data_IF_769283332460
#
_entry.id   IF_769283332460
#
_cell.length_a   1.000
_cell.length_b   1.000
_cell.length_c   1.000
_cell.angle_alpha   90.00
_cell.angle_beta   90.00
_cell.angle_gamma   90.00
#
_symmetry.space_group_name_H-M   'P 1'
#
loop_
_entity.id
_entity.type
_entity.pdbx_description
1 polymer ?
#
# COMPACT_ATOMS: atom_id res chain seq x y z
N UNK A 1 17.44 -4.61 -20.01
CA UNK A 1 16.11 -4.86 -19.76
C UNK A 1 15.46 -3.94 -18.52
N UNK A 2 14.66 -3.36 -18.74
CA UNK A 2 13.95 -2.28 -17.92
C UNK A 2 13.06 -2.74 -16.09
N UNK A 3 12.90 -2.48 -15.64
CA UNK A 3 12.34 -2.21 -14.35
C UNK A 3 11.20 -3.56 -14.08
N UNK A 4 10.27 -2.67 -15.19
CA UNK A 4 9.07 -3.42 -15.76
C UNK A 4 9.31 -4.48 -15.99
N UNK A 5 10.25 -4.93 -16.90
CA UNK A 5 10.61 -6.39 -17.29
C UNK A 5 11.01 -7.14 -16.03
N UNK A 6 12.12 -6.51 -15.44
CA UNK A 6 12.65 -7.52 -14.40
C UNK A 6 11.82 -7.88 -13.45
N UNK A 7 10.81 -6.83 -12.84
CA UNK A 7 9.48 -7.01 -12.32
C UNK A 7 8.24 -8.35 -12.59
N UNK A 8 8.19 -8.29 -13.78
CA UNK A 8 7.20 -8.94 -14.48
C UNK A 8 7.79 -10.50 -14.67
N UNK A 9 9.33 -10.81 -14.13
CA UNK A 9 9.92 -11.84 -14.36
C UNK A 9 9.75 -12.58 -13.06
N UNK A 10 10.02 -11.63 -11.63
CA UNK A 10 9.92 -11.70 -10.68
C UNK A 10 8.37 -11.90 -9.18
N UNK A 11 7.98 -11.05 -10.02
CA UNK A 11 6.63 -10.56 -9.39
C UNK A 11 5.41 -10.06 -10.53
N UNK A 12 5.41 -10.83 -11.28
CA UNK A 12 4.02 -10.39 -12.21
C UNK A 12 2.69 -9.84 -11.93
N UNK A 13 2.42 -10.28 -10.94
CA UNK A 13 1.37 -9.91 -10.49
C UNK A 13 1.26 -8.49 -9.63
N UNK A 14 2.33 -8.07 -9.10
CA UNK A 14 2.42 -6.19 -8.76
C UNK A 14 2.20 -5.66 -10.00
N UNK A 15 2.36 -6.00 -11.23
CA UNK A 15 2.69 -5.03 -11.91
C UNK A 15 0.99 -4.57 -12.29
N UNK A 16 -0.28 -5.81 -11.77
CA UNK A 16 -1.81 -5.56 -12.18
C UNK A 16 -2.13 -4.36 -11.37
N UNK A 17 -1.57 -4.43 -10.77
CA UNK A 17 -1.87 -3.01 -9.36
C UNK A 17 -1.85 -1.58 -10.03
N UNK A 18 -1.16 -1.38 -10.92
CA UNK A 18 -0.65 -0.14 -12.09
C UNK A 18 -2.05 0.53 -11.87
N UNK A 19 -2.09 1.77 -11.65
CA UNK A 19 -3.03 3.23 -11.91
C UNK A 19 -3.86 3.44 -10.93
N UNK A 20 -4.70 4.51 -11.26
CA UNK A 20 -4.89 5.33 -10.27
C UNK A 20 -6.54 3.82 -9.68
N UNK A 21 -6.61 4.55 -8.39
CA UNK A 21 -7.38 3.42 -7.00
C UNK A 21 -8.23 4.71 -6.66
N UNK A 22 -9.44 4.65 -6.18
CA UNK A 22 -10.13 5.35 -4.89
C UNK A 22 -10.77 4.80 -4.06
N UNK A 23 -11.27 4.55 -3.29
CA UNK A 23 -11.80 4.31 -2.27
C UNK A 23 -11.89 4.96 -0.65
N UNK A 24 -12.52 4.23 0.54
CA UNK A 24 -12.52 4.61 1.67
C UNK A 24 -11.67 3.98 2.33
N UNK A 25 -10.79 4.81 3.56
CA UNK A 25 -10.32 4.37 4.67
C UNK A 25 -10.77 4.29 5.38
N UNK A 26 -11.42 3.06 6.43
CA UNK A 26 -11.69 3.22 7.69
C UNK A 26 -11.30 2.16 8.86
N UNK A 27 -10.65 3.16 9.86
CA UNK A 27 -10.00 2.51 11.20
C UNK A 27 -11.09 2.16 12.10
N UNK A 28 -10.68 1.11 12.13
CA UNK A 28 -11.62 0.20 13.69
C UNK A 28 -11.00 0.07 14.57
N UNK A 29 -11.24 0.58 15.88
CA UNK A 29 -10.35 -0.06 16.83
C UNK A 29 -10.32 -1.72 17.46
N UNK A 30 -10.01 -1.70 18.61
CA UNK A 30 -9.90 -3.30 19.09
C UNK A 30 -11.18 -3.86 19.74
N UNK A 31 -11.82 -2.31 19.65
CA UNK A 31 -13.75 -2.87 20.35
C UNK A 31 -14.71 -3.11 18.88
N UNK A 32 -13.91 -3.09 17.99
CA UNK A 32 -14.60 -2.65 16.58
C UNK A 32 -15.26 -1.46 16.44
N UNK A 33 -15.08 -0.42 17.25
CA UNK A 33 -15.86 1.37 16.91
C UNK A 33 -14.66 1.51 15.57
N UNK A 34 -15.70 2.38 14.41
CA UNK A 34 -15.07 3.21 13.69
C UNK A 34 -13.79 4.59 14.62
N UNK A 35 -13.17 4.63 14.16
CA UNK A 35 -12.80 5.73 14.85
C UNK A 35 -12.13 6.97 13.61
N UNK A 36 -11.97 6.71 12.85
CA UNK A 36 -11.51 7.32 11.56
C UNK A 36 -12.18 7.44 10.13
N UNK A 37 -12.72 7.64 9.20
CA UNK A 37 -13.38 7.60 7.69
C UNK A 37 -12.63 8.82 6.70
N UNK A 38 -12.14 7.93 5.59
CA UNK A 38 -11.80 9.20 4.49
C UNK A 38 -11.43 9.02 3.44
N UNK A 39 -11.69 9.69 2.58
CA UNK A 39 -11.76 9.51 0.90
C UNK A 39 -9.94 9.25 0.92
N UNK A 40 -9.82 8.28 -0.38
CA UNK A 40 -8.71 8.33 -0.52
C UNK A 40 -8.16 8.08 -1.93
N UNK A 41 -7.11 8.42 -2.75
CA UNK A 41 -7.26 8.38 -4.01
C UNK A 41 -5.52 8.06 -4.07
N UNK A 42 -5.19 6.45 -4.72
CA UNK A 42 -4.31 5.99 -4.70
C UNK A 42 -3.70 5.75 -6.18
N UNK A 43 -2.38 6.35 -6.42
CA UNK A 43 -2.03 5.86 -7.77
C UNK A 43 -1.05 5.08 -8.09
N UNK A 44 -0.85 3.75 -8.10
CA UNK A 44 0.57 3.09 -8.63
C UNK A 44 1.02 3.23 -9.74
N UNK A 45 2.74 3.43 -10.01
CA UNK A 45 3.39 3.20 -11.05
C UNK A 45 4.54 2.35 -10.91
N UNK A 46 4.72 1.99 -12.41
CA UNK A 46 5.90 1.27 -12.16
C UNK A 46 6.91 1.69 -13.04
N UNK A 47 7.91 2.77 -12.78
CA UNK A 47 8.42 3.45 -13.39
C UNK A 47 9.56 2.11 -14.43
N UNK A 48 9.78 2.21 -15.54
CA UNK A 48 11.07 1.74 -16.28
C UNK A 48 12.18 1.92 -16.19
N UNK A 49 12.53 2.99 -15.74
CA UNK A 49 13.44 3.33 -15.39
C UNK A 49 14.10 4.31 -14.44
N UNK A 50 15.16 4.86 -13.78
CA UNK A 50 15.20 5.07 -12.27
C UNK A 50 15.49 4.63 -11.21
N UNK A 51 15.76 5.46 -9.96
CA UNK A 51 15.80 5.15 -8.75
C UNK A 51 15.11 4.01 -8.11
N UNK A 52 13.47 4.03 -9.03
CA UNK A 52 12.45 3.45 -8.52
C UNK A 52 11.75 2.36 -8.88
N UNK A 53 11.55 1.36 -8.53
CA UNK A 53 11.13 0.15 -9.13
C UNK A 53 9.34 0.50 -9.33
N UNK A 54 8.97 0.99 -8.49
CA UNK A 54 7.58 1.48 -7.82
C UNK A 54 7.07 2.67 -7.03
N UNK A 55 6.42 3.37 -7.46
CA UNK A 55 6.59 4.60 -7.22
C UNK A 55 4.36 4.72 -6.60
N UNK A 56 4.26 5.26 -5.58
CA UNK A 56 3.13 5.65 -4.91
C UNK A 56 2.92 6.91 -4.31
N UNK A 57 1.36 7.46 -5.17
CA UNK A 57 0.91 8.62 -4.26
C UNK A 57 -0.15 8.39 -3.75
N UNK A 58 -0.99 9.36 -2.47
CA UNK A 58 -1.40 8.70 -2.10
C UNK A 58 -2.10 10.23 -2.33
N UNK A 59 -3.20 10.60 -1.96
CA UNK A 59 -4.31 11.66 -1.58
C UNK A 59 -5.30 11.45 -0.63
N UNK A 60 -5.37 11.95 0.72
CA UNK A 60 -6.23 11.41 1.33
C UNK A 60 -7.03 13.12 1.97
N UNK A 61 -8.23 12.85 1.40
CA UNK A 61 -9.78 13.88 2.39
C UNK A 61 -10.74 13.55 3.28
N UNK A 62 -10.42 13.93 4.04
CA UNK A 62 -12.03 14.19 5.62
C UNK A 62 -12.84 15.03 5.07
N UNK A 63 -14.25 15.01 5.47
CA UNK A 63 -14.70 15.77 5.48
C UNK A 63 -15.11 16.80 6.33
N UNK A 64 -14.37 17.04 6.91
CA UNK A 64 -14.05 18.46 7.91
C UNK A 64 -12.91 19.63 6.79
N UNK A 65 -12.56 19.07 5.76
CA UNK A 65 -11.76 19.45 4.89
C UNK A 65 -10.70 19.54 4.92
N UNK A 66 -10.04 18.63 5.72
CA UNK A 66 -8.28 18.40 5.60
C UNK A 66 -8.21 17.39 4.89
N UNK A 67 -7.14 17.72 4.10
CA UNK A 67 -6.20 17.03 2.98
C UNK A 67 -5.22 16.66 3.96
N UNK A 68 -4.07 15.50 2.60
CA UNK A 68 -3.03 15.26 3.09
C UNK A 68 -2.69 14.55 1.94
N UNK A 69 -1.29 14.67 1.35
CA UNK A 69 -0.96 14.39 0.23
C UNK A 69 0.49 13.41 0.88
N UNK A 70 0.92 12.00 -0.10
CA UNK A 70 2.05 11.78 0.04
C UNK A 70 2.54 10.73 -1.11
N UNK A 71 4.06 10.84 -1.13
CA UNK A 71 4.78 9.96 -2.37
C UNK A 71 5.85 9.29 -1.55
N UNK A 72 5.93 7.88 -2.38
CA UNK A 72 7.24 7.22 -1.70
C UNK A 72 7.04 6.60 -2.81
N UNK A 73 8.68 5.74 -3.26
CA UNK A 73 9.02 5.21 -3.95
C UNK A 73 9.85 3.91 -3.10
N UNK A 74 9.56 2.35 -3.89
CA UNK A 74 10.45 1.43 -3.75
C UNK A 74 11.06 1.10 -4.58
N UNK A 75 12.25 0.16 -3.87
CA UNK A 75 13.46 -0.59 -4.65
C UNK A 75 13.22 -1.87 -4.76
N UNK A 76 13.58 -2.64 -5.79
CA UNK A 76 13.91 -3.81 -5.75
C UNK A 76 14.98 -4.69 -4.83
N UNK A 77 14.53 -5.46 -4.10
CA UNK A 77 15.81 -6.09 -3.12
C UNK A 77 15.50 -7.73 -3.14
N UNK A 78 16.33 -8.54 -4.25
CA UNK A 78 15.83 -9.78 -4.63
C UNK A 78 14.48 -9.61 -5.18
N UNK A 79 13.49 -10.98 -4.27
CA UNK A 79 11.91 -10.47 -4.79
C UNK A 79 11.08 -9.80 -4.12
N UNK A 80 11.73 -8.88 -3.27
CA UNK A 80 10.72 -8.08 -2.72
C UNK A 80 10.98 -6.76 -2.77
N UNK A 81 10.29 -6.17 -2.86
CA UNK A 81 10.55 -4.46 -3.06
C UNK A 81 10.60 -3.64 -1.85
N UNK A 82 11.73 -3.24 -1.40
CA UNK A 82 12.11 -2.42 -0.12
C UNK A 82 11.32 -0.75 -0.25
N UNK A 83 11.06 -0.54 0.76
CA UNK A 83 10.69 0.66 1.18
C UNK A 83 11.74 1.10 2.26
N UNK A 84 12.29 2.32 2.19
CA UNK A 84 13.01 3.32 3.21
C UNK A 84 13.21 4.81 3.21
N UNK A 85 12.22 5.20 3.79
CA UNK A 85 12.02 7.12 3.58
C UNK A 85 12.00 7.45 5.67
N UNK A 86 11.46 8.40 5.21
CA UNK A 86 11.44 9.44 6.87
C UNK A 86 10.38 8.78 7.09
N UNK A 87 9.18 8.16 6.78
CA UNK A 87 7.55 7.79 7.10
C UNK A 87 8.05 6.23 7.33
N UNK A 88 8.77 5.45 6.74
CA UNK A 88 8.64 4.09 6.85
C UNK A 88 9.55 3.02 6.74
N UNK A 89 10.14 1.96 6.99
CA UNK A 89 11.21 1.37 6.73
C UNK A 89 10.70 -0.05 6.54
N UNK A 90 10.26 -1.52 5.46
CA UNK A 90 9.76 -2.31 5.36
C UNK A 90 9.77 -2.91 3.86
N UNK A 91 9.47 -4.16 4.00
CA UNK A 91 8.90 -5.15 2.95
C UNK A 91 7.78 -4.92 2.08
N UNK A 92 7.68 -5.38 0.94
CA UNK A 92 6.60 -5.58 0.47
C UNK A 92 6.99 -7.22 -0.62
N UNK A 93 6.03 -8.26 -0.83
CA UNK A 93 6.25 -9.10 -1.84
C UNK A 93 4.62 -9.72 -2.18
N UNK A 94 5.43 -10.95 -3.43
CA UNK A 94 3.71 -11.46 -3.55
C UNK A 94 3.77 -12.65 -3.01
N UNK A 95 2.66 -12.97 -2.57
CA UNK A 95 2.39 -14.47 -2.49
C UNK A 95 2.38 -15.15 -3.67
N UNK A 96 2.47 -16.91 -3.27
CA UNK A 96 2.21 -17.85 -4.47
C UNK A 96 0.92 -17.58 -5.03
N UNK A 97 -0.46 -17.26 -4.05
CA UNK A 97 -1.62 -17.15 -4.53
C UNK A 97 -1.92 -15.51 -5.25
N UNK A 98 -1.15 -14.92 -5.82
CA UNK A 98 -0.52 -13.37 -5.71
C UNK A 98 -1.14 -12.39 -5.90
N UNK A 99 -1.18 -12.96 -4.20
CA UNK A 99 -1.58 -11.86 -3.14
C UNK A 99 -0.46 -10.86 -2.93
N UNK A 100 -0.24 -9.23 -2.55
CA UNK A 100 0.24 -8.01 -2.35
C UNK A 100 0.66 -8.69 -0.92
N UNK A 101 1.34 -8.98 0.17
CA UNK A 101 1.53 -8.19 1.74
C UNK A 101 2.93 -7.29 1.67
N UNK A 102 2.90 -6.57 2.39
CA UNK A 102 3.41 -5.46 2.99
C UNK A 102 3.69 -5.75 4.60
N UNK A 103 5.19 -5.41 5.07
CA UNK A 103 5.02 -5.51 6.68
C UNK A 103 6.38 -4.28 7.03
N UNK A 104 5.70 -2.94 7.45
CA UNK A 104 6.58 -2.14 7.72
C UNK A 104 6.78 -1.09 9.24
N UNK A 105 7.92 -0.88 9.24
CA UNK A 105 8.11 -0.17 10.44
C UNK A 105 7.99 1.96 10.29
N UNK A 106 7.47 2.27 11.06
CA UNK A 106 7.26 3.39 11.03
C UNK A 106 8.26 4.32 11.61
N UNK A 107 8.61 5.11 10.84
CA UNK A 107 10.08 6.08 10.96
C UNK A 107 9.66 7.31 11.62
N UNK A 108 8.29 7.29 11.70
CA UNK A 108 7.91 8.94 12.28
C UNK A 108 7.24 8.80 13.59
N UNK A 109 6.99 7.35 13.64
CA UNK A 109 6.43 6.86 14.82
C UNK A 109 7.23 5.76 15.57
N UNK A 110 7.82 6.23 16.46
CA UNK A 110 9.10 5.12 16.72
C UNK A 110 7.95 3.84 17.22
N UNK A 111 8.28 2.66 17.35
CA UNK A 111 6.88 1.47 18.43
C UNK A 111 6.18 0.99 17.09
N UNK A 112 5.65 1.93 16.18
CA UNK A 112 4.23 1.65 15.50
C UNK A 112 5.26 0.67 14.13
N UNK A 113 4.25 0.05 13.77
CA UNK A 113 4.00 -1.17 12.68
C UNK A 113 2.68 -1.79 12.01
N UNK A 114 2.88 -2.16 10.78
CA UNK A 114 1.83 -2.30 10.26
C UNK A 114 2.28 -3.16 9.53
N UNK A 115 1.11 -4.55 9.19
CA UNK A 115 1.00 -5.01 8.66
C UNK A 115 0.00 -5.40 7.26
N UNK A 116 0.26 -5.28 5.54
CA UNK A 116 -1.50 -4.75 5.25
C UNK A 116 -1.30 -6.48 4.06
N UNK A 117 -2.43 -6.56 3.58
CA UNK A 117 -3.13 -7.53 2.58
C UNK A 117 -3.46 -6.74 1.46
N UNK A 118 -3.31 -6.88 0.43
CA UNK A 118 -3.87 -6.36 -0.80
C UNK A 118 -4.24 -7.52 -1.65
N UNK A 119 -5.75 -7.61 -1.88
CA UNK A 119 -5.98 -8.65 -2.90
C UNK A 119 -6.88 -7.74 -4.13
N UNK A 120 -6.41 -8.23 -5.35
CA UNK A 120 -7.03 -7.93 -6.59
C UNK A 120 -7.88 -9.12 -7.01
N UNK A 121 -8.86 -7.84 -7.33
CA UNK A 121 -10.43 -8.56 -8.39
C UNK A 121 -9.84 -9.56 -9.75
N UNK A 122 -10.40 -10.72 -9.56
CA UNK A 122 -10.12 -11.50 -10.83
C UNK A 122 -10.11 -10.33 -11.97
N UNK A 123 -10.73 -9.50 -12.10
CA UNK A 123 -11.20 -8.27 -13.24
C UNK A 123 -10.47 -7.53 -13.17
N UNK A 124 -9.39 -7.14 -12.35
CA UNK A 124 -8.65 -5.99 -12.33
C UNK A 124 -9.27 -4.75 -12.21
N UNK A 125 -10.63 -4.87 -11.48
CA UNK A 125 -11.24 -3.57 -11.63
C UNK A 125 -11.55 -2.95 -9.82
N UNK A 126 -11.36 -3.97 -8.81
CA UNK A 126 -11.88 -3.31 -7.36
C UNK A 126 -10.08 -4.64 -6.97
N UNK A 127 -10.14 -3.95 -5.47
CA UNK A 127 -9.17 -4.82 -4.85
C UNK A 127 -9.46 -4.43 -3.61
N UNK A 128 -9.60 -5.13 -2.32
CA UNK A 128 -9.50 -4.97 -0.66
C UNK A 128 -8.10 -5.14 -0.37
N UNK A 129 -7.97 -3.96 0.55
CA UNK A 129 -6.51 -3.85 1.31
C UNK A 129 -7.45 -3.20 2.82
N UNK A 130 -6.48 -4.44 3.53
CA UNK A 130 -6.43 -4.77 5.12
C UNK A 130 -5.39 -4.60 6.00
N UNK A 131 -5.22 -4.00 6.71
CA UNK A 131 -3.93 -3.64 7.41
C UNK A 131 -3.82 -3.71 9.28
N UNK A 132 -3.41 -4.52 9.35
CA UNK A 132 -3.33 -4.40 11.23
C UNK A 132 -1.84 -3.35 11.29
N UNK A 133 -2.52 -2.63 12.53
CA UNK A 133 -1.72 -1.89 12.99
C UNK A 133 -1.08 -2.62 14.94
N UNK A 134 0.05 -2.29 14.73
CA UNK A 134 0.69 -2.24 16.32
C UNK A 134 1.46 -1.44 16.52
N UNK A 135 1.44 -1.14 18.08
CA UNK A 135 2.50 -0.70 18.59
C UNK A 135 2.90 -0.59 20.18
N UNK A 136 4.19 -1.18 19.97
CA UNK A 136 4.89 -2.12 20.71
C UNK A 136 4.65 -3.34 21.07
N UNK A 137 4.58 -3.77 19.39
CA UNK A 137 4.14 -5.25 19.70
C UNK A 137 2.75 -5.73 19.97
N UNK A 138 2.01 -4.73 20.29
CA UNK A 138 0.37 -5.02 20.42
C UNK A 138 -0.59 -4.48 19.55
N UNK A 139 -1.31 -4.97 18.77
CA UNK A 139 -2.47 -4.65 17.98
C UNK A 139 -3.09 -3.81 18.58
N UNK A 140 -3.34 -2.46 18.11
CA UNK A 140 -4.18 -1.61 18.41
C UNK A 140 -5.57 -1.04 17.52
N UNK A 141 -5.17 -1.39 16.64
CA UNK A 141 -6.41 -0.58 15.49
C UNK A 141 -6.29 -1.75 14.11
N UNK A 142 -7.02 -1.77 13.06
CA UNK A 142 -7.24 -2.31 12.23
C UNK A 142 -7.84 -0.95 10.63
N UNK A 143 -7.15 -0.64 9.70
CA UNK A 143 -7.90 -0.02 8.63
C UNK A 143 -7.84 -1.05 7.08
N UNK A 144 -9.34 -0.76 6.97
CA UNK A 144 -9.74 -1.29 5.44
C UNK A 144 -10.11 -0.37 4.42
N UNK A 145 -10.15 -0.78 3.17
CA UNK A 145 -10.24 -0.20 2.24
C UNK A 145 -10.43 -0.80 1.08
N UNK A 146 -12.10 -0.75 0.06
CA UNK A 146 -12.02 -1.05 -0.82
C UNK A 146 -12.28 -0.48 -1.84
N UNK A 147 -11.67 -0.62 -3.06
CA UNK A 147 -10.96 0.59 -3.67
C UNK A 147 -11.63 -0.30 -5.41
N UNK A 148 -11.76 1.16 -6.17
CA UNK A 148 -12.27 0.74 -7.43
C UNK A 148 -11.04 1.27 -8.16
N UNK A 149 -10.55 0.99 -9.01
CA UNK A 149 -9.63 1.33 -10.13
C UNK A 149 -10.48 2.52 -11.14
N UNK A 150 -9.83 3.75 -11.13
CA UNK A 150 -10.61 4.86 -11.58
C UNK A 150 -10.13 5.27 -13.57
N UNK A 151 -8.97 4.84 -13.41
CA UNK A 151 -8.51 4.98 -14.52
C UNK A 151 -6.90 4.08 -14.67
N UNK A 152 -6.09 3.33 -15.84
CA UNK A 152 -5.58 2.57 -15.84
C UNK A 152 -3.88 3.12 -15.57
#
# INVERSE_FOLDING_TARGET
MGHRDTLNDIMPAMLRHEGTWEGIYTTVDTSGAVTDSHKSRVICEFPDDGPFVYVQKNRFDWDNGQSFETEFGGVLDGDRIRWDNDRFTGYGWVTHDDLVLLTLDRNDRPGEHFTEIIVLAPDGRSRGRTWHWFRDGELYQRTLCDERRVSP
#
